data_IF_976179116676
#
_entry.id   IF_976179116676
#
_cell.length_a   1.000
_cell.length_b   1.000
_cell.length_c   1.000
_cell.angle_alpha   90.00
_cell.angle_beta   90.00
_cell.angle_gamma   90.00
#
_symmetry.space_group_name_H-M   'P 1'
#
loop_
_entity.id
_entity.type
_entity.pdbx_description
1 polymer ?
#
# COMPACT_ATOMS: atom_id res chain seq x y z
N UNK A 1 -20.12 -35.97 42.89
CA UNK A 1 -19.83 -37.39 42.26
C UNK A 1 -20.19 -37.53 41.08
N UNK A 2 -19.57 -38.38 40.14
CA UNK A 2 -19.42 -39.34 39.28
C UNK A 2 -18.68 -39.40 38.10
N UNK A 3 -17.55 -39.86 38.14
CA UNK A 3 -16.59 -40.21 37.01
C UNK A 3 -17.46 -41.48 36.48
N UNK A 4 -16.48 -41.45 34.72
CA UNK A 4 -16.27 -42.47 34.16
C UNK A 4 -16.47 -42.61 32.73
N UNK A 5 -15.47 -43.11 31.98
CA UNK A 5 -14.55 -43.97 32.16
C UNK A 5 -14.10 -44.03 30.61
N UNK A 6 -12.88 -44.36 29.83
CA UNK A 6 -12.13 -44.64 28.88
C UNK A 6 -13.30 -45.98 28.40
N UNK A 7 -12.92 -45.77 26.81
CA UNK A 7 -12.80 -47.25 26.35
C UNK A 7 -11.89 -46.45 24.75
N UNK A 8 -10.37 -47.19 24.82
CA UNK A 8 -9.32 -47.60 23.58
C UNK A 8 -9.81 -48.63 23.11
N UNK A 9 -9.86 -48.89 21.51
CA UNK A 9 -9.39 -50.04 21.05
C UNK A 9 -8.33 -49.88 19.76
N UNK A 10 -7.17 -50.40 19.91
CA UNK A 10 -6.57 -50.52 18.93
C UNK A 10 -6.85 -51.59 18.14
N UNK A 11 -6.30 -51.44 16.80
CA UNK A 11 -6.63 -52.56 15.87
C UNK A 11 -5.56 -52.20 14.96
N UNK A 12 -4.18 -53.17 14.83
CA UNK A 12 -3.25 -53.29 14.07
C UNK A 12 -3.32 -54.83 12.64
N UNK A 13 -3.07 -54.63 11.67
CA UNK A 13 -2.91 -55.86 10.43
C UNK A 13 -2.10 -55.08 9.30
N UNK A 14 -1.15 -55.05 9.41
CA UNK A 14 -0.03 -56.72 8.53
C UNK A 14 -0.08 -55.87 7.70
N UNK A 15 0.86 -55.82 6.73
CA UNK A 15 1.94 -56.03 5.73
C UNK A 15 1.23 -57.24 4.55
N UNK A 16 1.90 -56.78 2.81
CA UNK A 16 2.06 -58.00 2.01
C UNK A 16 2.95 -56.91 0.84
N UNK A 17 4.35 -57.00 0.84
CA UNK A 17 5.77 -56.58 0.09
C UNK A 17 5.05 -57.28 -1.27
N UNK A 18 5.01 -56.94 -2.39
CA UNK A 18 5.91 -56.89 -4.01
C UNK A 18 6.82 -56.39 -4.21
N UNK A 19 8.01 -56.73 -4.49
CA UNK A 19 8.89 -55.68 -5.31
C UNK A 19 8.71 -56.13 -6.83
N UNK A 20 9.13 -55.00 -7.68
CA UNK A 20 9.56 -54.80 -8.87
C UNK A 20 10.17 -54.09 -9.24
N UNK A 21 11.89 -54.02 -9.35
CA UNK A 21 12.33 -53.23 -10.11
C UNK A 21 12.55 -52.84 -11.30
N UNK A 22 12.88 -51.23 -11.74
CA UNK A 22 12.54 -50.24 -12.63
C UNK A 22 13.25 -48.33 -11.94
N UNK A 23 14.71 -48.78 -12.35
CA UNK A 23 15.58 -47.81 -13.11
C UNK A 23 15.24 -46.84 -13.66
N UNK A 24 14.93 -45.55 -13.44
CA UNK A 24 15.55 -44.16 -13.61
C UNK A 24 14.95 -42.78 -12.63
N UNK A 25 16.33 -42.39 -12.99
CA UNK A 25 16.51 -41.21 -12.34
C UNK A 25 15.55 -40.01 -12.81
N UNK A 26 14.61 -39.24 -11.52
CA UNK A 26 14.50 -38.44 -11.70
C UNK A 26 14.63 -37.46 -10.41
N UNK A 27 15.49 -36.23 -10.72
CA UNK A 27 15.68 -34.87 -10.02
C UNK A 27 15.17 -34.46 -8.79
N UNK A 28 15.14 -34.34 -7.81
CA UNK A 28 14.57 -33.58 -6.47
C UNK A 28 14.27 -32.16 -7.08
N UNK A 29 12.95 -32.06 -7.38
CA UNK A 29 12.27 -30.45 -7.63
C UNK A 29 12.25 -29.93 -6.55
N UNK A 30 13.11 -29.18 -5.79
CA UNK A 30 13.41 -28.11 -4.58
C UNK A 30 12.02 -27.01 -5.78
N UNK A 31 10.51 -26.64 -5.12
CA UNK A 31 9.80 -25.81 -5.21
C UNK A 31 10.52 -24.29 -4.92
N UNK A 32 11.56 -23.74 -6.06
CA UNK A 32 11.63 -22.69 -5.76
C UNK A 32 10.19 -21.48 -5.75
N UNK A 33 10.00 -20.71 -4.74
CA UNK A 33 8.92 -19.78 -4.64
C UNK A 33 8.89 -18.74 -5.97
N UNK A 34 8.04 -19.02 -6.98
CA UNK A 34 7.47 -18.11 -7.72
C UNK A 34 8.08 -16.76 -7.39
N UNK A 35 9.35 -16.25 -8.41
CA UNK A 35 9.44 -15.34 -8.55
C UNK A 35 7.93 -13.96 -9.33
N UNK A 36 7.63 -13.49 -8.50
CA UNK A 36 6.97 -12.09 -8.83
C UNK A 36 7.18 -11.41 -10.00
N UNK A 37 7.18 -12.21 -11.17
CA UNK A 37 7.52 -11.52 -12.31
C UNK A 37 5.86 -10.57 -12.13
N UNK A 38 5.59 -9.34 -11.37
CA UNK A 38 4.36 -8.75 -11.45
C UNK A 38 4.31 -8.25 -13.20
N UNK A 39 3.25 -8.11 -14.26
CA UNK A 39 2.77 -7.94 -15.03
C UNK A 39 3.25 -6.17 -14.91
N UNK A 40 3.80 -5.76 -15.27
CA UNK A 40 4.11 -4.66 -15.63
C UNK A 40 2.95 -3.98 -17.02
N UNK A 41 1.83 -4.29 -16.61
CA UNK A 41 0.76 -3.54 -17.69
C UNK A 41 0.89 -1.79 -17.63
N UNK A 42 0.95 -1.45 -18.91
CA UNK A 42 2.32 -0.04 -19.49
C UNK A 42 1.43 0.72 -18.86
N UNK A 43 2.32 1.21 -17.84
CA UNK A 43 2.25 2.53 -17.86
C UNK A 43 2.54 3.26 -19.43
N UNK A 44 1.30 4.45 -19.84
CA UNK A 44 1.69 5.26 -20.69
C UNK A 44 2.60 6.43 -20.44
N UNK A 45 3.74 6.21 -21.08
CA UNK A 45 5.10 6.51 -21.02
C UNK A 45 4.83 8.52 -21.58
N UNK A 46 3.82 8.69 -22.68
CA UNK A 46 4.50 9.94 -23.21
C UNK A 46 3.00 10.90 -22.76
N UNK A 47 2.75 10.59 -21.71
CA UNK A 47 1.87 11.51 -20.53
C UNK A 47 2.29 12.40 -19.42
N UNK A 48 1.86 13.65 -18.77
CA UNK A 48 2.29 14.40 -17.58
C UNK A 48 1.72 12.92 -16.56
N UNK A 49 2.51 13.29 -15.49
CA UNK A 49 2.32 12.38 -14.45
C UNK A 49 2.33 13.33 -12.83
N UNK A 50 1.31 12.90 -12.20
CA UNK A 50 0.92 13.97 -11.11
C UNK A 50 1.18 12.97 -9.84
N UNK A 51 1.47 13.53 -8.51
CA UNK A 51 1.71 12.95 -7.21
C UNK A 51 1.13 13.59 -6.32
N UNK A 52 -0.47 12.70 -6.25
CA UNK A 52 -1.21 13.75 -5.08
C UNK A 52 -0.45 12.64 -3.37
N UNK A 53 -0.72 13.43 -2.88
CA UNK A 53 -0.36 13.07 -1.76
C UNK A 53 -0.76 13.32 -0.48
N UNK A 54 -0.80 12.87 1.01
CA UNK A 54 -1.26 13.62 2.33
C UNK A 54 -0.15 12.79 3.16
N UNK A 55 0.36 14.09 3.44
CA UNK A 55 1.60 13.63 4.77
C UNK A 55 2.04 14.28 5.78
N UNK A 56 2.05 13.68 6.66
CA UNK A 56 1.74 13.93 8.19
C UNK A 56 2.98 14.09 9.03
N UNK A 57 3.66 15.47 9.44
CA UNK A 57 4.58 15.71 10.09
C UNK A 57 4.42 15.74 11.85
N UNK A 58 5.15 15.90 12.56
CA UNK A 58 4.71 15.76 14.08
C UNK A 58 4.94 14.09 14.86
N UNK A 59 4.05 14.13 15.57
CA UNK A 59 4.20 13.08 16.09
C UNK A 59 3.75 11.97 15.61
N UNK A 60 4.78 10.31 15.36
CA UNK A 60 4.03 9.61 14.73
C UNK A 60 4.79 8.61 15.01
N UNK A 61 4.47 7.45 15.08
CA UNK A 61 5.13 5.65 15.33
C UNK A 61 6.19 5.41 14.57
N UNK A 62 7.07 4.94 15.65
CA UNK A 62 8.19 4.20 15.52
C UNK A 62 8.99 5.16 15.57
N UNK A 63 8.89 6.66 14.71
CA UNK A 63 10.10 7.27 14.12
C UNK A 63 9.80 8.63 14.69
N UNK A 64 8.72 8.70 15.93
CA UNK A 64 8.97 10.00 17.04
C UNK A 64 8.02 11.34 16.06
N UNK A 65 8.54 12.39 16.76
CA UNK A 65 8.36 13.50 15.95
C UNK A 65 9.73 13.77 14.72
N UNK A 66 8.75 14.40 13.90
CA UNK A 66 9.62 14.55 12.60
C UNK A 66 9.00 15.85 11.86
N UNK A 67 10.04 16.92 11.14
CA UNK A 67 9.76 18.09 10.67
C UNK A 67 8.98 17.89 9.63
N UNK A 68 9.30 16.40 8.29
CA UNK A 68 8.91 16.60 7.18
C UNK A 68 8.50 15.45 7.29
N UNK A 69 6.85 14.60 6.76
CA UNK A 69 6.66 13.40 6.88
C UNK A 69 6.58 12.04 5.89
N UNK A 70 6.66 11.28 5.97
CA UNK A 70 7.37 10.55 5.69
C UNK A 70 6.63 9.94 4.10
N UNK A 71 6.00 10.70 4.04
CA UNK A 71 4.85 10.26 3.12
C UNK A 71 5.49 11.02 1.59
N UNK A 72 5.53 12.33 2.50
CA UNK A 72 6.05 13.85 1.49
C UNK A 72 7.64 13.54 1.01
N UNK A 73 8.22 12.57 1.71
CA UNK A 73 9.61 12.30 1.22
C UNK A 73 9.34 10.69 0.16
N UNK A 74 9.28 10.55 0.26
CA UNK A 74 8.54 9.57 -1.39
C UNK A 74 8.25 10.02 -2.44
N UNK A 75 7.37 11.14 -1.89
CA UNK A 75 6.45 11.80 -3.14
C UNK A 75 7.54 12.48 -3.69
N UNK A 76 8.52 13.45 -3.09
CA UNK A 76 10.16 13.85 -3.68
C UNK A 76 10.75 12.71 -4.28
N UNK A 77 10.64 12.02 -3.74
CA UNK A 77 11.81 10.65 -4.81
C UNK A 77 10.92 10.62 -5.87
N UNK A 78 9.36 10.47 -6.14
CA UNK A 78 8.49 9.80 -7.14
C UNK A 78 9.08 11.04 -8.23
N UNK A 79 8.87 12.50 -7.92
CA UNK A 79 8.69 13.34 -8.65
C UNK A 79 10.15 13.80 -9.10
N UNK A 80 11.35 13.79 -8.57
CA UNK A 80 12.77 13.31 -8.88
C UNK A 80 12.88 13.12 -9.84
N UNK A 81 12.49 11.63 -10.00
CA UNK A 81 12.99 10.20 -10.68
C UNK A 81 11.98 10.20 -11.66
N UNK A 82 10.76 10.85 -11.82
CA UNK A 82 10.14 11.10 -12.78
C UNK A 82 9.52 12.09 -13.30
N UNK A 83 10.03 13.35 -12.85
CA UNK A 83 9.15 14.47 -13.82
C UNK A 83 8.22 14.84 -13.31
N UNK A 84 7.10 14.10 -12.28
CA UNK A 84 5.83 14.59 -12.10
C UNK A 84 5.78 15.53 -11.13
N UNK A 85 4.97 16.50 -11.41
CA UNK A 85 4.22 17.56 -10.84
C UNK A 85 4.02 16.99 -9.37
N UNK A 86 3.47 17.64 -8.28
CA UNK A 86 3.00 17.24 -6.90
C UNK A 86 1.76 18.21 -6.55
N UNK A 87 0.61 17.54 -6.08
CA UNK A 87 -0.40 17.68 -4.77
C UNK A 87 0.11 17.70 -4.03
N UNK A 88 0.26 18.31 -2.75
CA UNK A 88 0.00 17.86 -1.33
C UNK A 88 -1.49 18.20 -0.79
N UNK A 89 -2.02 17.27 -0.27
CA UNK A 89 -3.65 17.70 0.38
C UNK A 89 -2.72 17.81 1.71
N UNK A 90 -3.18 19.10 2.01
CA UNK A 90 -2.56 19.91 2.92
C UNK A 90 -3.82 19.80 4.23
N UNK A 91 -4.00 19.79 5.36
CA UNK A 91 -4.98 20.10 6.27
C UNK A 91 -4.63 20.14 7.71
N UNK A 92 -5.06 21.40 8.51
CA UNK A 92 -4.59 21.73 9.43
C UNK A 92 -5.35 20.87 10.59
N UNK A 93 -6.53 20.05 10.67
CA UNK A 93 -6.61 19.32 11.32
C UNK A 93 -6.10 18.67 12.56
N UNK A 94 -4.80 18.45 12.04
CA UNK A 94 -4.21 16.87 12.95
C UNK A 94 -2.88 17.77 13.42
N UNK A 95 -2.70 18.84 13.06
CA UNK A 95 -1.28 19.86 13.08
C UNK A 95 -1.27 19.84 15.02
N UNK A 96 0.04 19.70 15.41
CA UNK A 96 0.23 19.55 16.78
C UNK A 96 -0.52 18.70 17.72
N UNK A 97 -1.23 17.69 17.21
CA UNK A 97 -1.50 16.63 17.79
C UNK A 97 -0.49 15.62 18.50
N UNK A 98 -0.23 15.18 19.41
CA UNK A 98 0.61 14.09 19.96
C UNK A 98 0.41 12.96 19.13
N UNK A 99 0.72 11.34 19.30
CA UNK A 99 0.33 10.43 18.88
C UNK A 99 -0.96 9.95 18.99
N UNK A 100 -1.68 9.15 19.82
CA UNK A 100 -2.40 8.95 20.71
C UNK A 100 -3.83 9.46 20.41
N UNK A 101 -3.38 10.47 20.90
CA UNK A 101 -5.05 11.91 20.55
C UNK A 101 -5.11 11.61 18.59
N UNK A 102 -4.10 11.78 18.01
CA UNK A 102 -4.33 11.32 16.63
C UNK A 102 -4.64 9.85 16.20
N UNK A 103 -4.32 9.18 16.37
CA UNK A 103 -4.57 7.70 16.55
C UNK A 103 -6.16 7.74 16.76
N UNK A 104 -6.83 8.23 17.72
CA UNK A 104 -8.27 8.23 18.64
C UNK A 104 -9.18 9.17 17.32
N UNK A 105 -8.73 9.83 16.73
CA UNK A 105 -9.45 11.17 15.97
C UNK A 105 -9.50 10.57 14.52
N UNK A 106 -8.27 9.79 14.27
CA UNK A 106 -8.39 8.87 12.57
C UNK A 106 -9.42 8.27 13.02
N UNK A 107 -9.65 7.22 14.10
CA UNK A 107 -10.31 5.81 14.33
C UNK A 107 -12.06 6.53 14.20
N UNK A 108 -11.91 7.23 14.69
CA UNK A 108 -13.09 8.20 14.84
C UNK A 108 -14.10 8.72 13.60
N UNK A 109 -12.76 9.36 12.62
CA UNK A 109 -13.59 9.65 11.40
C UNK A 109 -13.45 8.74 10.43
N UNK A 110 -12.85 7.53 10.16
CA UNK A 110 -12.88 6.50 9.54
C UNK A 110 -14.21 5.74 10.14
N UNK A 111 -14.57 5.49 11.16
CA UNK A 111 -15.84 4.92 11.65
C UNK A 111 -17.28 5.93 11.26
N UNK A 112 -16.82 6.97 11.60
CA UNK A 112 -18.48 8.18 11.25
C UNK A 112 -18.26 8.21 9.70
N UNK A 113 -17.42 8.01 8.74
CA UNK A 113 -17.49 8.51 7.60
C UNK A 113 -17.01 9.64 7.16
N UNK A 114 -16.02 10.66 8.22
CA UNK A 114 -15.79 11.53 8.10
C UNK A 114 -15.31 12.00 6.43
N UNK A 115 -14.94 13.07 5.82
CA UNK A 115 -14.53 13.93 5.04
C UNK A 115 -13.64 15.16 5.48
N UNK A 116 -12.71 15.25 6.11
CA UNK A 116 -12.48 16.17 6.67
C UNK A 116 -12.03 16.97 5.42
N UNK A 117 -12.13 18.79 5.62
CA UNK A 117 -11.54 19.73 4.60
C UNK A 117 -9.83 19.54 4.45
N UNK A 118 -9.62 19.88 2.91
CA UNK A 118 -8.13 20.38 2.92
C UNK A 118 -8.03 21.61 1.93
N UNK A 119 -6.55 21.95 1.64
CA UNK A 119 -6.69 23.52 1.28
C UNK A 119 -5.94 22.98 -0.13
N UNK A 120 -6.16 24.36 -0.75
CA UNK A 120 -5.49 23.66 -2.26
C UNK A 120 -6.36 23.40 -3.76
N UNK A 121 -5.84 23.45 -4.62
CA UNK A 121 -6.39 23.06 -5.86
C UNK A 121 -5.25 22.29 -6.43
N UNK A 122 -5.56 21.09 -7.10
CA UNK A 122 -4.37 20.63 -7.87
C UNK A 122 -4.13 21.21 -9.23
N UNK A 123 -4.71 22.08 -9.88
CA UNK A 123 -5.38 22.80 -11.11
C UNK A 123 -5.99 21.73 -12.15
N UNK A 124 -5.71 22.15 -13.43
CA UNK A 124 -6.47 21.05 -14.38
C UNK A 124 -5.94 19.64 -14.17
N UNK A 125 -6.82 18.56 -14.17
CA UNK A 125 -6.03 17.28 -13.98
C UNK A 125 -6.60 16.55 -15.21
N UNK A 126 -6.79 17.51 -16.43
CA UNK A 126 -7.44 16.34 -17.79
C UNK A 126 -5.78 16.50 -18.30
N UNK A 127 -4.52 17.68 -17.85
CA UNK A 127 -3.36 17.35 -18.42
C UNK A 127 -2.48 15.90 -18.02
N UNK A 128 -3.08 14.99 -17.03
CA UNK A 128 -2.28 13.56 -16.57
C UNK A 128 -2.81 12.65 -17.17
N UNK A 129 -1.81 11.97 -17.37
CA UNK A 129 -2.58 10.15 -17.55
C UNK A 129 -2.26 9.34 -16.70
N UNK A 130 -1.30 9.74 -16.20
CA UNK A 130 -1.08 8.62 -14.59
C UNK A 130 -0.60 9.75 -13.41
N UNK A 131 -1.68 9.30 -12.31
CA UNK A 131 -1.73 9.90 -11.28
C UNK A 131 -1.00 9.17 -9.94
N UNK A 132 0.15 9.10 -9.33
CA UNK A 132 0.20 8.67 -7.85
C UNK A 132 -0.45 8.92 -7.08
N UNK A 133 -1.13 8.12 -5.95
CA UNK A 133 -1.88 8.27 -5.14
C UNK A 133 -1.37 7.92 -3.65
N UNK A 134 -1.10 8.98 -3.07
CA UNK A 134 0.41 8.57 -1.79
C UNK A 134 -0.61 9.17 -0.13
N UNK A 135 -0.38 8.51 1.13
CA UNK A 135 -0.48 8.64 2.04
C UNK A 135 0.03 7.39 2.97
N UNK A 136 0.16 7.69 4.51
CA UNK A 136 0.46 6.98 5.36
C UNK A 136 -0.82 6.11 5.48
N UNK A 137 -0.31 4.76 5.99
CA UNK A 137 -1.66 3.82 6.69
C UNK A 137 -2.21 4.11 7.78
N UNK A 138 -3.57 4.65 8.32
CA UNK A 138 -4.33 4.80 9.36
C UNK A 138 -5.04 4.00 9.11
N UNK A 139 -5.47 3.03 10.34
CA UNK A 139 -6.25 1.99 10.46
C UNK A 139 -6.57 1.32 9.57
N UNK A 140 -5.57 1.01 8.77
CA UNK A 140 -5.39 -0.07 7.40
C UNK A 140 -6.35 0.42 6.21
N UNK A 141 -6.32 2.16 6.34
CA UNK A 141 -6.42 2.66 5.16
C UNK A 141 -5.85 4.08 4.79
N UNK A 142 -6.17 4.94 3.96
CA UNK A 142 -6.24 6.32 3.48
C UNK A 142 -6.18 7.00 5.29
N UNK A 143 -5.76 8.24 5.46
CA UNK A 143 -6.80 9.22 6.20
C UNK A 143 -7.61 9.39 5.81
N UNK A 144 -8.77 9.62 6.20
CA UNK A 144 -9.82 10.58 5.83
C UNK A 144 -10.16 11.23 5.01
N UNK A 145 -9.12 12.16 5.01
CA UNK A 145 -8.57 13.66 3.97
C UNK A 145 -8.67 13.33 2.49
N UNK A 146 -8.04 12.07 2.44
CA UNK A 146 -7.84 11.44 0.88
C UNK A 146 -9.42 11.23 0.51
N UNK A 147 -9.98 10.64 1.69
CA UNK A 147 -11.43 10.27 0.94
C UNK A 147 -12.34 11.36 0.57
N UNK A 148 -12.23 12.55 1.00
CA UNK A 148 -11.81 13.71 0.72
C UNK A 148 -11.81 14.30 -0.96
N UNK A 149 -10.42 14.41 -0.95
CA UNK A 149 -10.07 14.17 -2.51
C UNK A 149 -10.57 13.20 -3.60
N UNK A 150 -11.38 12.08 -3.04
CA UNK A 150 -11.38 11.19 -3.89
C UNK A 150 -12.89 11.48 -4.38
N UNK A 151 -13.72 12.03 -3.67
CA UNK A 151 -15.22 12.07 -3.73
C UNK A 151 -15.01 13.43 -4.55
N UNK A 152 -13.87 14.30 -4.25
CA UNK A 152 -14.04 16.28 -5.21
C UNK A 152 -13.84 15.39 -6.53
N UNK A 153 -12.66 15.14 -6.98
CA UNK A 153 -12.13 15.11 -8.07
C UNK A 153 -12.16 13.41 -8.63
N UNK A 154 -12.18 13.36 -10.25
CA UNK A 154 -12.50 12.27 -11.40
C UNK A 154 -11.31 12.24 -11.56
N UNK A 155 -10.58 10.42 -11.42
CA UNK A 155 -9.57 10.44 -11.95
C UNK A 155 -9.78 8.94 -12.88
N UNK A 156 -11.08 8.66 -13.31
CA UNK A 156 -11.61 7.97 -13.94
C UNK A 156 -10.79 8.14 -15.57
N UNK A 157 -10.36 7.16 -16.19
CA UNK A 157 -9.89 7.07 -17.40
C UNK A 157 -8.13 7.23 -17.28
N UNK A 158 -7.80 7.33 -16.00
CA UNK A 158 -6.31 7.37 -16.02
C UNK A 158 -5.66 6.21 -15.20
N UNK A 159 -4.49 6.09 -15.30
CA UNK A 159 -3.47 5.00 -14.72
C UNK A 159 -3.64 5.64 -13.19
N UNK A 160 -3.82 4.80 -12.46
CA UNK A 160 -3.93 5.27 -11.09
C UNK A 160 -2.48 4.38 -10.10
N UNK A 161 -1.34 4.78 -9.89
CA UNK A 161 -0.28 4.21 -9.16
C UNK A 161 -0.35 4.60 -7.30
N UNK A 162 -1.05 3.92 -6.69
CA UNK A 162 -1.41 4.06 -5.34
C UNK A 162 0.21 3.53 -4.54
N UNK A 163 0.68 4.47 -3.50
CA UNK A 163 1.57 4.45 -2.44
C UNK A 163 1.46 4.69 -1.51
N UNK A 164 2.45 3.72 -0.25
CA UNK A 164 2.04 4.42 1.51
C UNK A 164 2.84 3.70 1.87
N UNK A 165 3.58 4.89 2.84
CA UNK A 165 4.16 4.71 4.27
C UNK A 165 3.15 4.25 5.19
N UNK A 166 4.21 3.37 6.23
CA UNK A 166 3.45 2.66 7.16
C UNK A 166 4.51 2.16 8.38
N UNK A 167 3.72 1.46 9.44
CA UNK A 167 5.04 0.97 10.20
C UNK A 167 4.61 -0.73 10.50
N UNK A 168 4.00 -1.53 9.61
CA UNK A 168 3.44 -2.65 9.65
C UNK A 168 2.08 -2.98 8.49
N UNK A 169 1.69 -2.11 8.13
CA UNK A 169 0.53 -2.54 7.79
C UNK A 169 0.70 -2.62 5.90
N UNK A 170 1.39 -2.22 5.14
CA UNK A 170 1.86 -2.07 3.95
C UNK A 170 0.96 -1.60 3.39
N UNK A 171 0.25 -1.87 2.29
CA UNK A 171 -1.18 -1.37 1.63
C UNK A 171 -2.17 -0.99 2.29
N UNK A 172 -2.66 -1.84 2.95
CA UNK A 172 -3.42 -2.38 3.56
C UNK A 172 -4.96 -2.55 3.01
N UNK A 173 -5.79 -1.87 2.97
CA UNK A 173 -6.98 -1.67 2.11
C UNK A 173 -6.75 -0.63 0.96
N UNK A 174 -5.77 0.62 1.14
CA UNK A 174 -5.56 1.39 -0.02
C UNK A 174 -5.72 1.28 -1.62
N UNK A 175 -5.46 0.65 -1.90
CA UNK A 175 -5.79 -0.03 -3.38
C UNK A 175 -6.97 -0.37 -3.84
N UNK A 176 -7.41 -1.71 -3.20
CA UNK A 176 -9.19 -1.64 -3.10
C UNK A 176 -9.91 -0.40 -2.94
N UNK A 177 -9.46 0.62 -2.16
CA UNK A 177 -10.20 1.83 -1.87
C UNK A 177 -10.04 2.84 -3.18
N UNK A 178 -9.03 2.81 -3.78
CA UNK A 178 -8.70 3.58 -4.76
C UNK A 178 -9.73 3.18 -5.73
N UNK A 179 -9.21 2.06 -6.08
CA UNK A 179 -10.35 0.70 -7.47
C UNK A 179 -11.45 1.42 -6.82
N UNK A 180 -11.84 1.07 -5.48
CA UNK A 180 -13.71 1.73 -5.17
C UNK A 180 -14.06 3.23 -5.99
N UNK A 181 -13.24 4.20 -5.15
CA UNK A 181 -13.23 5.55 -5.52
C UNK A 181 -13.52 5.35 -7.52
N UNK A 182 -12.37 5.07 -8.17
CA UNK A 182 -12.05 5.07 -9.70
C UNK A 182 -12.66 3.68 -10.45
N UNK A 183 -13.58 3.34 -10.41
CA UNK A 183 -13.54 1.66 -11.27
C UNK A 183 -13.22 1.96 -12.63
N UNK A 184 -13.29 3.38 -13.33
CA UNK A 184 -12.93 3.14 -15.02
C UNK A 184 -11.46 3.54 -14.61
N UNK A 185 -10.59 3.45 -13.66
CA UNK A 185 -9.39 3.41 -13.86
C UNK A 185 -8.51 2.60 -14.07
N UNK A 186 -7.25 2.83 -14.27
CA UNK A 186 -6.52 1.33 -14.61
C UNK A 186 -5.61 2.01 -13.41
N UNK A 187 -5.87 0.87 -11.97
CA UNK A 187 -5.27 0.90 -10.80
C UNK A 187 -3.85 -0.08 -10.62
N UNK A 188 -2.57 -0.39 -10.21
CA UNK A 188 -1.50 -0.65 -10.39
C UNK A 188 -1.80 -1.24 -8.82
N UNK A 189 -1.21 -2.46 -8.57
CA UNK A 189 -0.83 -2.96 -7.11
C UNK A 189 -0.37 -2.20 -6.21
N UNK A 190 0.71 -1.17 -6.51
CA UNK A 190 0.60 0.22 -5.87
C UNK A 190 2.55 -0.65 -5.05
N UNK A 191 2.96 0.17 -4.48
CA UNK A 191 4.05 0.28 -3.43
C UNK A 191 3.55 0.45 -2.18
N UNK A 192 4.31 0.01 -1.12
CA UNK A 192 4.73 0.09 0.23
C UNK A 192 6.30 0.48 0.76
N UNK A 193 6.57 1.22 1.75
CA UNK A 193 7.71 1.32 2.29
C UNK A 193 7.62 1.52 3.78
N UNK A 194 8.10 1.41 5.01
CA UNK A 194 8.63 1.49 5.96
C UNK A 194 8.83 2.89 6.27
N UNK A 195 8.04 3.88 7.22
CA UNK A 195 7.97 5.42 7.55
C UNK A 195 9.54 5.25 8.08
N UNK A 196 10.00 4.69 9.12
CA UNK A 196 11.49 4.63 9.31
C UNK A 196 12.69 4.32 8.35
N UNK A 197 12.30 3.91 7.26
CA UNK A 197 13.68 3.33 6.20
C UNK A 197 13.14 4.59 5.37
N UNK A 198 12.26 4.87 5.00
CA UNK A 198 12.12 6.28 3.78
C UNK A 198 13.03 7.08 3.56
N UNK A 199 14.05 7.82 4.79
CA UNK A 199 15.24 8.41 4.48
C UNK A 199 16.59 8.07 3.99
N UNK A 200 16.55 6.18 4.12
CA UNK A 200 17.66 5.33 3.68
C UNK A 200 17.39 4.63 2.28
N UNK A 201 16.15 4.51 2.48
CA UNK A 201 15.99 3.50 0.92
C UNK A 201 15.28 4.14 -0.37
N UNK A 202 16.19 5.11 -0.36
CA UNK A 202 15.80 5.59 -1.83
C UNK A 202 15.76 4.92 -3.14
N UNK A 203 16.95 3.99 -2.90
CA UNK A 203 17.32 2.69 -3.67
C UNK A 203 15.79 1.71 -3.76
N UNK A 204 14.87 1.65 -3.35
CA UNK A 204 13.69 0.68 -3.30
C UNK A 204 12.82 1.48 -3.88
N UNK A 205 12.52 3.22 -3.83
CA UNK A 205 11.41 3.54 -4.89
C UNK A 205 11.95 3.42 -6.21
N UNK A 206 13.36 3.61 -6.24
CA UNK A 206 14.04 3.96 -7.67
C UNK A 206 13.85 2.63 -8.49
N UNK A 207 13.81 1.12 -7.67
CA UNK A 207 13.40 0.37 -8.77
C UNK A 207 12.42 -0.01 -8.79
N UNK A 208 11.07 0.09 -7.55
CA UNK A 208 10.07 0.37 -8.32
C UNK A 208 9.38 1.08 -9.38
N UNK A 209 9.89 1.87 -9.66
CA UNK A 209 9.58 2.73 -10.62
C UNK A 209 10.06 2.22 -11.86
N UNK A 210 11.23 1.92 -11.96
CA UNK A 210 12.01 1.48 -13.09
C UNK A 210 11.02 0.32 -13.48
N UNK A 211 10.40 -0.81 -12.32
CA UNK A 211 9.67 -2.08 -13.25
C UNK A 211 8.34 -1.54 -13.02
N UNK A 212 7.96 -0.25 -12.98
CA UNK A 212 6.44 0.30 -14.06
C UNK A 212 7.01 1.09 -15.28
N UNK A 213 8.82 1.40 -15.55
CA UNK A 213 9.14 2.15 -16.91
C UNK A 213 9.32 3.26 -16.57
N UNK A 214 9.25 4.11 -15.71
CA UNK A 214 9.97 5.32 -15.24
C UNK A 214 11.24 5.49 -15.36
#
# INVERSE_FOLDING_TARGET
>A
MKAMKYILASAMCMLVSTACSGNKKSGANVNEPASEEAQAQGVKKDGKALVVFFSHAGDNYSVGNIKVGNTKIVADYISELTGADQFEIVTHKYDGMAYRPLCDLAKEEQKNGELPPFEGEPGDLSQYDTVFIGGPVWWGTYPQVMFTFFKKYDLNGKTIIPFTTHEGSGLGSCVKDVKKAYPNATVTNGFSIYGHEVRTEKAKVEKWLKGLGF
#
